data_IF_157290117354
#
_entry.id   IF_157290117354
#
_cell.length_a   1.000
_cell.length_b   1.000
_cell.length_c   1.000
_cell.angle_alpha   90.00
_cell.angle_beta   90.00
_cell.angle_gamma   90.00
#
_symmetry.space_group_name_H-M   'P 1'
#
loop_
_entity.id
_entity.type
_entity.pdbx_description
1 polymer ?
#
# COMPACT_ATOMS: atom_id res chain seq x y z
N UNK A 1 11.46 -10.40 -10.88
CA UNK A 1 10.42 -9.81 -11.68
C UNK A 1 9.85 -11.44 -11.99
N UNK A 2 8.20 -11.19 -12.35
CA UNK A 2 7.43 -12.03 -12.85
C UNK A 2 7.24 -12.62 -14.24
N UNK A 3 7.16 -13.21 -14.77
CA UNK A 3 6.96 -14.07 -16.03
C UNK A 3 5.28 -14.01 -16.39
N UNK A 4 4.96 -13.68 -17.49
CA UNK A 4 3.54 -13.95 -18.13
C UNK A 4 2.58 -15.17 -17.54
N UNK A 5 3.61 -16.20 -17.60
CA UNK A 5 2.87 -17.44 -17.07
C UNK A 5 2.19 -17.01 -15.32
N UNK A 6 3.65 -16.66 -14.43
CA UNK A 6 3.17 -16.73 -13.26
C UNK A 6 2.57 -15.50 -13.10
N UNK A 7 2.21 -14.62 -13.95
CA UNK A 7 0.91 -13.63 -13.66
C UNK A 7 -0.78 -14.08 -13.97
N UNK A 8 -0.55 -14.98 -14.97
CA UNK A 8 -1.69 -16.04 -15.11
C UNK A 8 -2.06 -16.58 -14.29
N UNK A 9 -0.83 -17.20 -13.62
CA UNK A 9 -1.63 -18.37 -12.67
C UNK A 9 -1.96 -17.91 -11.49
N UNK A 10 -1.00 -16.63 -11.24
CA UNK A 10 -1.69 -15.72 -9.81
C UNK A 10 -3.07 -15.28 -9.86
N UNK A 11 -3.62 -14.53 -11.27
CA UNK A 11 -4.30 -14.15 -11.57
C UNK A 11 -5.19 -15.23 -11.49
N UNK A 12 -5.53 -16.60 -11.51
CA UNK A 12 -6.54 -17.35 -11.83
C UNK A 12 -6.35 -18.55 -9.96
N UNK A 13 -5.10 -17.77 -9.42
CA UNK A 13 -5.58 -18.54 -7.77
C UNK A 13 -6.25 -17.43 -6.93
N UNK A 14 -6.32 -16.26 -7.54
CA UNK A 14 -7.11 -15.09 -6.23
C UNK A 14 -8.16 -14.03 -7.17
N UNK A 15 -8.73 -14.57 -8.52
CA UNK A 15 -9.96 -14.00 -9.11
C UNK A 15 -10.89 -14.42 -8.43
N UNK A 16 -11.39 -15.44 -8.15
CA UNK A 16 -12.62 -15.87 -6.85
C UNK A 16 -12.71 -15.38 -5.42
N UNK A 17 -11.80 -14.81 -4.93
CA UNK A 17 -11.35 -14.75 -3.88
C UNK A 17 -11.45 -12.79 -3.67
N UNK A 18 -11.00 -12.68 -5.03
CA UNK A 18 -10.45 -10.67 -5.30
C UNK A 18 -12.16 -10.00 -5.09
N UNK A 19 -13.15 -9.70 -4.03
CA UNK A 19 -13.97 -9.41 -3.91
C UNK A 19 -13.93 -7.57 -4.84
N UNK A 20 -13.01 -6.99 -4.70
CA UNK A 20 -13.17 -5.97 -5.51
C UNK A 20 -12.32 -5.44 -6.49
N UNK A 21 -11.59 -6.34 -6.94
CA UNK A 21 -10.75 -6.71 -7.94
C UNK A 21 -9.32 -5.43 -8.12
N UNK A 22 -8.89 -5.09 -7.09
CA UNK A 22 -8.09 -4.43 -7.04
C UNK A 22 -6.31 -5.48 -7.38
N UNK A 23 -6.15 -6.15 -6.95
CA UNK A 23 -5.38 -7.01 -7.42
C UNK A 23 -5.32 -7.10 -8.69
N UNK A 24 -6.18 -7.47 -9.24
CA UNK A 24 -6.36 -7.46 -11.10
C UNK A 24 -6.59 -6.64 -11.44
N UNK A 25 -6.44 -5.30 -10.97
CA UNK A 25 -5.87 -3.98 -11.71
C UNK A 25 -4.69 -3.64 -11.87
N UNK A 26 -4.05 -4.45 -10.79
CA UNK A 26 -1.98 -4.46 -10.46
C UNK A 26 -1.88 -5.20 -12.07
N UNK A 27 -2.25 -6.70 -12.29
CA UNK A 27 -1.68 -7.58 -12.73
C UNK A 27 -2.10 -8.24 -14.08
N UNK A 28 -3.32 -7.31 -14.07
CA UNK A 28 -3.71 -7.10 -15.75
C UNK A 28 -2.84 -6.48 -16.90
N UNK A 29 -2.20 -5.13 -16.49
CA UNK A 29 -1.84 -4.53 -17.30
C UNK A 29 -0.16 -5.03 -17.38
N UNK A 30 -0.15 -5.92 -16.85
CA UNK A 30 1.72 -6.45 -17.47
C UNK A 30 1.37 -7.53 -18.33
N UNK A 31 0.51 -8.19 -18.75
CA UNK A 31 -0.40 -9.45 -19.51
C UNK A 31 -0.10 -8.63 -21.21
N UNK A 32 -0.11 -9.46 -22.08
CA UNK A 32 0.40 -9.19 -23.33
C UNK A 32 -1.01 -9.94 -23.61
N UNK A 33 -1.77 -9.50 -24.82
CA UNK A 33 -2.96 -10.02 -24.83
C UNK A 33 -2.94 -11.08 -25.24
N UNK A 34 -2.09 -12.17 -25.37
CA UNK A 34 -2.76 -13.74 -25.44
C UNK A 34 -2.74 -13.90 -24.47
N UNK A 35 -2.24 -13.77 -23.15
CA UNK A 35 -2.42 -14.06 -21.67
C UNK A 35 -3.61 -13.43 -20.86
N UNK A 36 -3.56 -11.81 -21.67
CA UNK A 36 -4.75 -11.71 -20.85
C UNK A 36 -6.01 -11.37 -21.03
N UNK A 37 -6.61 -11.76 -22.32
CA UNK A 37 -7.55 -12.11 -23.39
C UNK A 37 -8.60 -13.16 -22.89
N UNK A 38 -8.43 -13.97 -21.84
CA UNK A 38 -8.93 -15.14 -20.98
C UNK A 38 -9.67 -13.97 -19.86
N UNK A 39 -9.09 -12.86 -19.59
CA UNK A 39 -9.38 -12.39 -18.25
C UNK A 39 -10.10 -10.98 -18.48
N UNK A 40 -10.62 -10.80 -19.73
CA UNK A 40 -11.38 -9.87 -20.24
C UNK A 40 -12.69 -9.85 -20.62
N UNK A 41 -13.49 -8.45 -21.04
CA UNK A 41 -14.67 -8.70 -21.11
C UNK A 41 -14.77 -9.40 -22.74
N UNK A 42 -15.96 -9.99 -23.22
CA UNK A 42 -15.73 -10.88 -24.48
C UNK A 42 -16.03 -9.08 -25.51
N UNK A 43 -16.18 -7.96 -25.28
CA UNK A 43 -15.98 -6.84 -26.30
C UNK A 43 -14.50 -6.19 -26.39
N UNK A 44 -13.46 -6.69 -25.49
CA UNK A 44 -12.17 -6.27 -25.68
C UNK A 44 -11.48 -6.81 -26.75
N UNK A 45 -10.79 -6.00 -27.79
CA UNK A 45 -9.89 -6.21 -28.78
C UNK A 45 -8.75 -5.86 -28.85
N UNK A 46 -7.75 -6.75 -29.40
CA UNK A 46 -6.13 -6.37 -29.33
C UNK A 46 -6.13 -5.27 -29.56
N UNK A 47 -6.87 -4.36 -30.60
CA UNK A 47 -6.50 -3.06 -31.01
C UNK A 47 -6.35 -2.41 -30.13
N UNK A 48 -7.57 -2.22 -28.84
CA UNK A 48 -7.83 -1.62 -27.67
C UNK A 48 -6.49 -2.27 -26.57
N UNK A 49 -6.10 -3.22 -26.56
CA UNK A 49 -5.05 -3.76 -25.72
C UNK A 49 -3.87 -2.89 -25.63
N UNK A 50 -3.08 -2.80 -27.07
CA UNK A 50 -2.04 -2.22 -27.61
C UNK A 50 -1.02 -1.53 -27.30
N UNK A 51 -1.70 -0.49 -26.52
CA UNK A 51 -1.38 0.34 -25.80
C UNK A 51 -1.45 0.40 -24.19
N UNK A 52 -1.82 -1.08 -23.81
CA UNK A 52 -1.97 -1.05 -22.44
C UNK A 52 -1.25 -2.23 -21.50
N UNK A 53 -0.34 -3.30 -22.24
CA UNK A 53 0.57 -3.85 -21.66
C UNK A 53 1.84 -2.56 -21.49
N UNK A 54 2.04 -2.71 -19.81
CA UNK A 54 3.44 -1.82 -19.36
C UNK A 54 4.08 -2.65 -18.90
N UNK A 55 5.18 -2.13 -19.53
CA UNK A 55 6.48 -3.04 -19.97
C UNK A 55 6.94 -3.59 -18.48
N UNK A 56 7.44 -4.68 -17.85
CA UNK A 56 7.70 -4.82 -16.54
C UNK A 56 8.90 -4.71 -15.94
N UNK A 57 9.45 -3.95 -16.62
CA UNK A 57 10.97 -2.88 -16.13
C UNK A 57 10.07 -1.51 -15.55
N UNK A 58 8.77 -1.28 -15.71
CA UNK A 58 7.90 -0.02 -15.53
C UNK A 58 7.19 -0.56 -13.88
N UNK A 59 7.32 -1.64 -13.35
CA UNK A 59 6.62 -2.29 -12.21
C UNK A 59 6.94 -1.35 -11.11
N UNK A 60 8.38 -0.95 -10.69
CA UNK A 60 9.05 -0.39 -9.68
C UNK A 60 8.46 1.23 -9.47
N UNK A 61 8.26 1.75 -10.79
CA UNK A 61 8.39 3.46 -10.81
C UNK A 61 7.03 3.40 -11.14
N UNK A 62 5.51 2.79 -11.07
CA UNK A 62 4.86 2.75 -11.28
C UNK A 62 4.35 2.52 -9.68
N UNK A 63 4.55 1.66 -9.29
CA UNK A 63 4.59 1.44 -7.24
C UNK A 63 4.93 2.37 -6.57
N UNK A 64 6.24 3.06 -7.23
CA UNK A 64 7.08 4.38 -6.29
C UNK A 64 5.83 5.52 -5.93
N UNK A 65 5.49 5.64 -7.79
CA UNK A 65 4.54 7.06 -7.34
C UNK A 65 3.43 6.65 -7.03
N UNK A 66 2.58 5.39 -7.05
CA UNK A 66 1.48 5.25 -6.24
C UNK A 66 1.53 5.66 -4.96
N UNK A 67 2.72 4.91 -4.02
CA UNK A 67 2.89 5.09 -2.76
C UNK A 67 3.28 6.39 -2.11
N UNK A 68 3.84 6.87 -3.10
CA UNK A 68 4.31 8.47 -2.92
C UNK A 68 2.74 9.72 -2.71
N UNK A 69 2.65 9.55 -4.04
CA UNK A 69 1.04 10.16 -4.32
C UNK A 69 -0.02 10.01 -3.80
N UNK A 70 0.12 8.67 -3.56
CA UNK A 70 -1.69 8.24 -3.21
C UNK A 70 -1.20 7.46 -1.46
N UNK A 71 -0.51 5.91 -1.86
CA UNK A 71 -0.39 5.10 -0.71
C UNK A 71 -0.06 5.63 0.85
N UNK A 72 0.57 6.21 0.97
CA UNK A 72 1.08 7.27 2.19
C UNK A 72 0.02 8.22 2.66
N UNK A 73 -0.51 8.73 1.94
CA UNK A 73 -1.48 10.28 1.99
C UNK A 73 -3.13 9.26 2.49
N UNK A 74 -3.40 7.56 2.17
CA UNK A 74 -4.75 7.52 2.28
C UNK A 74 -4.67 6.68 4.01
N UNK A 75 -3.54 6.59 4.24
CA UNK A 75 -2.78 6.24 5.80
C UNK A 75 -3.05 6.87 6.87
N UNK A 76 -2.20 7.95 6.37
CA UNK A 76 -2.36 9.41 6.66
C UNK A 76 -3.81 9.39 7.14
N UNK A 77 -3.69 10.21 6.40
CA UNK A 77 -5.64 10.50 6.73
C UNK A 77 -7.00 9.66 7.10
N UNK A 78 -6.81 8.30 7.47
CA UNK A 78 -7.42 7.35 7.97
C UNK A 78 -9.02 6.94 7.00
N UNK A 79 -8.80 6.59 5.86
CA UNK A 79 -9.11 6.56 5.18
C UNK A 79 -9.33 4.84 4.60
N UNK A 80 -10.00 4.05 5.84
CA UNK A 80 -10.13 2.72 5.89
C UNK A 80 -10.12 1.83 4.54
N UNK A 81 -10.93 1.87 3.18
CA UNK A 81 -11.10 1.55 2.19
C UNK A 81 -10.34 1.80 1.04
N UNK A 82 -9.82 2.93 1.51
CA UNK A 82 -8.57 3.24 0.31
C UNK A 82 -7.29 2.69 0.58
N UNK A 83 -6.90 2.78 1.88
CA UNK A 83 -5.88 2.20 2.93
C UNK A 83 -5.40 0.50 2.13
N UNK A 84 -6.67 -0.19 2.73
CA UNK A 84 -6.92 -1.95 2.36
C UNK A 84 -6.56 -1.61 0.95
N UNK A 85 -7.42 -0.74 0.03
CA UNK A 85 -6.84 -1.27 -1.49
C UNK A 85 -5.59 -0.55 -1.64
N UNK A 86 -4.72 0.00 -1.13
CA UNK A 86 -3.36 0.35 -0.87
C UNK A 86 -2.66 -0.49 -0.90
N UNK A 87 -2.88 -1.64 0.11
CA UNK A 87 -1.78 -2.36 0.84
C UNK A 87 -1.68 -3.41 -0.15
N UNK A 88 -3.68 -3.93 -0.96
CA UNK A 88 -3.39 -4.67 -1.38
C UNK A 88 -3.04 -4.44 -3.18
N UNK A 89 -3.38 -3.50 -3.77
CA UNK A 89 -2.05 -3.22 -5.13
C UNK A 89 -0.66 -3.44 -4.86
N UNK A 90 -0.19 -2.49 -3.38
CA UNK A 90 0.96 -2.46 -2.89
C UNK A 90 1.77 -4.38 -3.09
N UNK A 91 0.79 -4.70 -2.30
CA UNK A 91 1.44 -6.26 -2.49
C UNK A 91 1.97 -7.08 -3.57
N UNK A 92 0.64 -6.47 -4.47
CA UNK A 92 0.38 -7.36 -6.33
C UNK A 92 1.79 -6.30 -6.36
N UNK A 93 2.40 -5.65 -6.12
CA UNK A 93 3.06 -4.96 -7.18
C UNK A 93 4.72 -5.32 -6.64
N UNK A 94 4.63 -5.54 -5.20
CA UNK A 94 5.71 -6.26 -4.32
C UNK A 94 6.03 -7.58 -5.01
N UNK A 95 5.04 -8.41 -5.17
CA UNK A 95 5.48 -9.89 -5.70
C UNK A 95 5.65 -9.65 -7.63
N UNK A 96 5.20 -8.77 -8.12
CA UNK A 96 5.15 -8.89 -9.43
C UNK A 96 7.19 -8.24 -9.72
N UNK A 97 7.67 -7.54 -8.74
CA UNK A 97 9.00 -7.11 -8.33
C UNK A 97 10.35 -8.47 -7.70
N UNK A 98 9.07 -9.49 -7.25
CA UNK A 98 9.67 -10.92 -6.96
C UNK A 98 10.02 -10.68 -5.39
N UNK A 99 10.03 -9.59 -4.22
CA UNK A 99 10.01 -9.53 -3.32
C UNK A 99 8.93 -10.89 -2.54
N UNK A 100 8.90 -11.70 -3.17
CA UNK A 100 7.96 -12.78 -2.60
C UNK A 100 8.19 -13.21 -0.74
N UNK A 101 9.22 -12.77 -0.50
CA UNK A 101 9.49 -12.81 0.99
C UNK A 101 8.54 -12.02 1.99
N UNK A 102 8.53 -10.58 1.47
CA UNK A 102 7.48 -9.32 2.18
C UNK A 102 6.13 -10.12 1.67
N UNK A 103 5.69 -10.51 0.26
CA UNK A 103 4.38 -10.82 0.32
C UNK A 103 3.96 -11.40 1.33
N UNK A 104 4.63 -12.84 1.27
CA UNK A 104 4.41 -14.21 2.31
C UNK A 104 4.40 -13.30 4.13
N UNK A 105 5.04 -11.97 4.27
CA UNK A 105 4.75 -11.51 5.70
C UNK A 105 3.62 -10.81 5.78
N UNK A 106 3.04 -10.19 4.72
CA UNK A 106 1.89 -9.16 4.69
C UNK A 106 0.67 -10.40 4.83
N UNK A 107 0.83 -11.43 3.65
CA UNK A 107 -0.50 -12.12 3.41
C UNK A 107 -0.65 -13.54 4.84
N UNK A 108 0.30 -13.41 5.46
CA UNK A 108 0.30 -14.50 6.81
C UNK A 108 -0.28 -13.50 7.79
N UNK A 109 0.13 -12.26 8.09
CA UNK A 109 -0.23 -11.22 8.64
C UNK A 109 0.72 -11.31 9.74
N UNK A 110 2.27 -11.57 9.27
CA UNK A 110 3.63 -11.34 10.20
C UNK A 110 3.84 -9.65 10.04
N UNK A 111 3.15 -9.20 9.35
CA UNK A 111 3.30 -7.19 9.54
C UNK A 111 1.89 -7.29 9.37
N UNK A 112 1.41 -5.96 10.72
CA UNK A 112 -0.01 -6.17 10.77
C UNK A 112 -0.30 -4.91 9.85
N UNK A 113 -1.99 -4.94 9.51
CA UNK A 113 -2.48 -3.89 9.09
C UNK A 113 -3.08 -3.31 10.06
N UNK A 114 -2.43 -2.76 11.09
CA UNK A 114 -3.01 -2.19 12.31
C UNK A 114 -2.77 -0.31 12.02
N UNK A 115 -3.39 0.64 12.16
CA UNK A 115 -3.21 1.83 11.73
C UNK A 115 -3.11 1.91 10.55
N UNK A 116 -4.27 1.75 10.12
CA UNK A 116 -4.62 1.35 7.98
C UNK A 116 -3.60 1.10 7.37
N UNK A 117 -2.98 0.22 7.79
CA UNK A 117 -1.69 -0.57 7.21
C UNK A 117 -0.22 -0.26 7.18
N UNK A 118 -0.21 1.19 8.23
CA UNK A 118 1.18 1.99 7.81
C UNK A 118 2.34 0.64 7.88
N UNK A 119 2.29 0.05 9.29
CA UNK A 119 3.79 -0.80 9.72
C UNK A 119 3.94 -1.42 7.77
N UNK A 120 2.79 -1.62 7.35
CA UNK A 120 2.89 -2.63 5.91
C UNK A 120 4.11 -1.24 5.30
N UNK A 121 3.30 -0.40 5.13
CA UNK A 121 3.69 0.71 3.84
C UNK A 121 5.38 0.84 4.26
N UNK A 122 5.81 0.98 5.57
CA UNK A 122 7.02 0.95 6.03
C UNK A 122 7.38 0.18 5.88
N UNK A 123 7.26 -1.39 5.91
CA UNK A 123 8.22 -2.19 5.59
C UNK A 123 8.46 -2.45 3.90
N UNK A 124 7.49 -1.98 3.36
CA UNK A 124 7.28 -1.91 1.47
C UNK A 124 8.21 -0.63 1.45
N UNK A 125 8.47 0.26 2.09
CA UNK A 125 9.35 1.22 2.06
C UNK A 125 10.85 0.96 1.78
N UNK A 126 11.16 0.34 3.36
CA UNK A 126 12.61 0.02 3.69
C UNK A 126 13.10 -1.35 2.56
N UNK A 127 12.27 -2.13 1.98
CA UNK A 127 12.44 -3.39 1.20
C UNK A 127 12.53 -2.95 0.09
N UNK A 128 12.44 -1.79 -0.61
CA UNK A 128 12.54 -1.01 -1.96
C UNK A 128 13.94 -0.17 -1.82
N UNK A 129 13.81 0.35 -0.29
CA UNK A 129 14.89 1.43 -0.51
C UNK A 129 14.26 2.66 -1.05
N UNK A 130 13.19 3.01 -0.66
CA UNK A 130 12.21 4.11 -1.18
C UNK A 130 11.78 5.00 0.24
N UNK A 131 12.06 6.14 0.75
CA UNK A 131 12.23 7.55 1.91
C UNK A 131 10.60 7.11 2.37
N UNK A 132 10.77 6.68 3.62
CA UNK A 132 9.54 7.04 4.51
C UNK A 132 9.73 7.90 5.40
N UNK A 133 8.60 8.61 5.99
CA UNK A 133 8.65 9.73 6.97
C UNK A 133 9.18 9.42 8.26
N UNK A 134 10.29 10.05 8.67
CA UNK A 134 10.63 9.42 10.15
C UNK A 134 10.48 10.33 11.08
N UNK A 135 8.99 10.91 11.08
CA UNK A 135 8.45 12.01 12.02
C UNK A 135 7.19 12.62 11.31
N UNK A 136 6.11 12.75 12.38
CA UNK A 136 4.50 13.27 12.13
C UNK A 136 4.22 11.84 12.48
N UNK A 137 2.42 12.10 11.83
CA UNK A 137 1.61 10.84 12.08
C UNK A 137 1.74 9.69 11.56
N UNK A 138 1.73 9.64 10.01
CA UNK A 138 2.37 8.59 9.32
C UNK A 138 3.32 7.49 9.82
N UNK A 139 4.23 8.28 10.73
CA UNK A 139 5.70 7.44 11.02
C UNK A 139 5.10 7.06 12.37
N UNK A 140 4.53 7.84 13.46
CA UNK A 140 3.93 7.20 14.73
C UNK A 140 3.23 5.94 14.47
N UNK A 141 1.76 5.90 13.44
CA UNK A 141 1.29 5.16 13.14
C UNK A 141 1.92 3.69 12.87
N UNK A 142 3.10 3.95 11.78
CA UNK A 142 4.10 2.88 11.44
C UNK A 142 4.84 1.87 12.65
N UNK A 143 4.96 2.93 14.06
CA UNK A 143 5.25 2.35 15.23
C UNK A 143 4.53 1.11 16.01
N UNK A 144 3.36 1.22 15.58
CA UNK A 144 2.04 0.69 16.37
C UNK A 144 1.35 1.72 17.34
N UNK A 145 2.00 2.74 17.30
CA UNK A 145 1.21 3.68 18.14
C UNK A 145 -0.47 4.16 17.51
N UNK A 146 -1.12 4.08 18.59
CA UNK A 146 -2.79 5.01 18.26
C UNK A 146 -2.51 5.73 17.39
N UNK A 147 -3.27 5.57 16.22
CA UNK A 147 -4.64 6.55 15.17
C UNK A 147 -5.17 7.68 16.37
N UNK A 148 -4.33 8.97 16.09
CA UNK A 148 -4.81 10.19 17.00
C UNK A 148 -5.22 11.06 15.82
N UNK A 149 -6.64 11.63 15.80
CA UNK A 149 -6.76 12.64 15.12
C UNK A 149 -5.77 14.00 15.28
N UNK A 150 -5.42 14.66 14.68
CA UNK A 150 -4.92 16.58 14.90
C UNK A 150 -5.61 16.71 16.22
N UNK A 151 -6.71 16.57 16.07
CA UNK A 151 -7.78 17.94 17.30
C UNK A 151 -7.27 16.69 18.67
N UNK A 152 -7.28 15.97 18.60
CA UNK A 152 -7.06 15.07 19.94
C UNK A 152 -5.47 15.04 20.13
N UNK A 153 -4.79 15.53 19.17
CA UNK A 153 -2.54 15.36 19.20
C UNK A 153 -2.91 16.69 19.75
N UNK A 154 -3.51 17.79 19.03
CA UNK A 154 -3.35 19.39 19.71
C UNK A 154 -4.22 19.51 21.36
N UNK A 155 -4.82 19.00 21.13
CA UNK A 155 -4.98 19.04 23.05
C UNK A 155 -4.42 18.47 23.76
N UNK A 156 -4.47 16.82 23.42
CA UNK A 156 -3.06 15.90 24.74
C UNK A 156 -1.80 16.89 24.41
N UNK A 157 -1.32 17.71 23.16
CA UNK A 157 -0.05 18.16 23.60
C UNK A 157 -0.40 19.75 24.14
N UNK A 158 -1.68 20.50 24.42
CA UNK A 158 -1.57 21.41 25.36
C UNK A 158 -2.33 21.03 26.56
N UNK A 159 -2.52 20.11 26.99
CA UNK A 159 -2.71 19.71 27.78
C UNK A 159 -1.64 19.30 29.01
N UNK A 160 -0.61 18.66 28.33
CA UNK A 160 0.93 18.48 28.25
C UNK A 160 1.61 19.51 28.70
N UNK A 161 1.98 20.63 27.93
CA UNK A 161 2.25 22.06 28.45
C UNK A 161 1.57 22.55 29.33
N UNK A 162 0.46 22.73 29.49
CA UNK A 162 -0.14 23.26 30.85
C UNK A 162 0.17 22.60 32.01
N UNK A 163 0.51 21.25 32.04
CA UNK A 163 0.60 20.37 33.17
C UNK A 163 2.31 20.36 33.40
N UNK A 164 2.59 20.93 32.54
CA UNK A 164 4.50 21.21 32.82
C UNK A 164 4.38 23.18 32.84
N UNK A 165 3.89 23.85 32.35
CA UNK A 165 3.69 25.11 33.18
C UNK A 165 3.10 25.45 34.37
N UNK A 166 2.49 24.25 34.74
CA UNK A 166 1.36 24.35 36.34
C UNK A 166 2.81 23.80 36.98
N UNK A 167 3.91 23.05 37.10
CA UNK A 167 4.35 22.31 37.78
C UNK A 167 5.96 23.28 37.75
N UNK A 168 6.30 24.25 36.56
CA UNK A 168 7.16 25.12 36.87
C UNK A 168 7.03 26.22 37.49
N UNK A 169 5.81 26.56 37.56
CA UNK A 169 5.07 27.72 38.19
C UNK A 169 4.59 27.41 39.74
N UNK A 170 5.31 26.23 40.30
CA UNK A 170 5.14 25.95 41.57
C UNK A 170 6.01 26.59 42.72
N UNK A 171 5.73 28.41 43.05
CA UNK A 171 5.97 28.75 43.95
C UNK A 171 5.30 28.09 45.02
N UNK A 172 6.00 27.14 45.95
CA UNK A 172 6.75 28.32 46.92
C UNK A 172 5.92 28.11 48.07
#
# INVERSE_FOLDING_TARGET
>A
MKTQQEIVDRINKIKEDSFLGFELDVLLPYLDWDNAKAFLKEDASEQNWKDYPLPLDGVEAEAKTYMEDYGKRKAKNHRSLSASRTIEKMTEWMWLLGKDDLVYKIKNKEISYQNYGAPILKAICEKMGWDFPTKGKLWRMSQGLKCTTDEVRKKQMIEFKCTMEDLECGCG
#
